data_IF_909737124297
#
_entry.id   IF_909737124297
#
_cell.length_a   1.000
_cell.length_b   1.000
_cell.length_c   1.000
_cell.angle_alpha   90.00
_cell.angle_beta   90.00
_cell.angle_gamma   90.00
#
_symmetry.space_group_name_H-M   'P 1'
#
loop_
_entity.id
_entity.type
_entity.pdbx_description
1 polymer ?
#
# COMPACT_ATOMS: atom_id res chain seq x y z
N UNK A 1 17.28 3.01 16.54
CA UNK A 1 17.33 4.04 16.36
C UNK A 1 16.59 4.23 14.95
N UNK A 2 15.63 4.54 14.74
CA UNK A 2 14.85 5.06 13.43
C UNK A 2 13.12 4.97 13.86
N UNK A 3 12.56 4.96 14.76
CA UNK A 3 11.01 5.03 15.13
C UNK A 3 10.30 6.09 14.49
N UNK A 4 9.43 5.94 13.65
CA UNK A 4 8.14 6.77 12.85
C UNK A 4 8.59 7.98 12.26
N UNK A 5 8.90 8.10 10.56
CA UNK A 5 8.59 8.70 9.65
C UNK A 5 7.78 8.38 8.81
N UNK A 6 7.18 7.12 8.47
CA UNK A 6 5.77 6.70 7.58
C UNK A 6 4.90 6.66 8.51
N UNK A 7 3.64 7.51 7.86
CA UNK A 7 2.06 7.47 8.54
C UNK A 7 1.22 6.73 7.64
N UNK A 8 0.23 6.17 7.89
CA UNK A 8 -0.81 5.94 7.92
C UNK A 8 -1.97 6.97 7.40
N UNK A 9 -2.64 7.35 5.78
CA UNK A 9 -2.94 8.21 5.33
C UNK A 9 -1.94 9.68 4.79
N UNK A 10 -0.67 8.84 4.70
CA UNK A 10 0.23 9.37 3.25
C UNK A 10 0.31 8.72 2.41
N UNK A 11 1.34 9.77 1.25
CA UNK A 11 1.47 8.90 -0.13
C UNK A 11 3.14 9.59 -0.24
N UNK A 12 3.69 8.60 -0.81
CA UNK A 12 5.05 9.16 -1.23
C UNK A 12 5.19 8.52 -2.48
N UNK A 13 6.08 9.55 -3.21
CA UNK A 13 6.51 9.19 -4.67
C UNK A 13 7.83 9.35 -5.11
N UNK A 14 8.35 8.67 -5.96
CA UNK A 14 9.58 8.86 -6.41
C UNK A 14 10.09 10.35 -6.67
N UNK A 15 11.45 10.84 -6.34
CA UNK A 15 11.66 12.54 -6.37
C UNK A 15 11.26 12.45 -8.11
N UNK A 16 12.09 11.46 -8.79
CA UNK A 16 12.28 11.62 -10.35
C UNK A 16 11.23 11.30 -11.37
N UNK A 17 9.83 11.07 -10.64
CA UNK A 17 8.80 10.52 -11.43
C UNK A 17 7.96 10.19 -10.58
N UNK A 18 7.44 11.56 -10.23
CA UNK A 18 6.27 11.61 -8.76
C UNK A 18 4.77 10.91 -9.73
N UNK A 19 4.75 10.62 -10.37
CA UNK A 19 3.57 9.64 -10.82
C UNK A 19 3.62 8.07 -10.23
N UNK A 20 4.86 7.93 -10.09
CA UNK A 20 5.30 6.32 -9.51
C UNK A 20 5.02 6.39 -7.83
N UNK A 21 4.29 6.16 -6.93
CA UNK A 21 3.99 6.07 -6.21
C UNK A 21 3.61 5.20 -4.94
N UNK A 22 4.09 5.17 -3.57
CA UNK A 22 3.10 4.16 -2.62
C UNK A 22 1.59 4.89 -1.64
N UNK A 23 0.95 4.40 -1.29
CA UNK A 23 -0.17 5.20 -0.69
C UNK A 23 0.04 4.45 1.08
N UNK A 24 -0.19 4.55 1.91
CA UNK A 24 -0.44 4.03 3.33
C UNK A 24 -1.94 4.71 3.49
N UNK A 25 -2.86 4.21 3.88
CA UNK A 25 -4.40 4.38 3.54
C UNK A 25 -4.72 4.97 2.54
N UNK A 26 -5.70 5.61 2.80
CA UNK A 26 -6.72 6.69 1.97
C UNK A 26 -6.25 8.24 1.73
N UNK A 27 -5.17 8.27 1.37
CA UNK A 27 -3.65 9.12 1.37
C UNK A 27 -4.45 9.59 -0.19
N UNK A 28 -5.20 9.58 -0.78
CA UNK A 28 -5.71 9.61 -1.94
C UNK A 28 -7.25 9.76 -1.67
N UNK A 29 -8.10 10.24 -2.30
CA UNK A 29 -9.46 9.78 -2.87
C UNK A 29 -10.38 9.05 -3.39
N UNK A 30 -9.24 8.23 -4.20
CA UNK A 30 -8.85 6.88 -4.59
C UNK A 30 -9.08 5.65 -4.54
N UNK A 31 -8.74 5.87 -3.04
CA UNK A 31 -8.75 4.86 -1.77
C UNK A 31 -10.00 4.80 -0.64
N UNK A 32 -10.74 3.65 -0.23
CA UNK A 32 -11.58 3.57 0.49
C UNK A 32 -11.53 3.74 1.27
N UNK A 33 -10.26 2.71 1.90
CA UNK A 33 -9.80 2.30 3.23
C UNK A 33 -8.86 2.99 4.17
N UNK A 34 -9.19 3.36 5.27
CA UNK A 34 -8.46 4.10 6.21
C UNK A 34 -6.73 3.48 6.10
N UNK A 35 -7.03 1.80 6.38
CA UNK A 35 -5.86 0.70 6.24
C UNK A 35 -5.68 0.54 4.84
N UNK A 36 -4.12 0.02 4.44
CA UNK A 36 -3.69 -0.91 3.65
C UNK A 36 -2.78 -0.41 2.84
N UNK A 37 -2.09 -0.64 1.87
CA UNK A 37 -0.52 -0.85 1.19
C UNK A 37 -1.13 -0.23 -0.27
N UNK A 38 -0.48 0.45 -0.99
CA UNK A 38 -0.66 0.32 -2.74
C UNK A 38 0.19 0.93 -2.78
N UNK A 39 0.43 0.51 -4.23
CA UNK A 39 1.48 1.17 -5.48
C UNK A 39 1.17 1.06 -6.39
N UNK A 40 1.06 2.28 -7.28
CA UNK A 40 0.87 3.14 -8.15
C UNK A 40 2.69 2.82 -8.94
N UNK A 41 2.45 2.40 -9.91
CA UNK A 41 4.05 2.05 -10.79
C UNK A 41 3.81 3.33 -11.79
N UNK A 42 2.80 3.95 -11.70
CA UNK A 42 3.04 5.40 -12.59
C UNK A 42 1.93 4.77 -14.30
N UNK A 43 1.32 4.17 -14.04
CA UNK A 43 -0.02 4.01 -15.17
C UNK A 43 -1.51 3.92 -14.05
N UNK A 44 -1.63 4.97 -13.41
CA UNK A 44 -2.51 5.70 -12.92
C UNK A 44 -3.56 4.35 -12.68
N UNK A 45 -4.58 4.07 -13.12
CA UNK A 45 -5.70 2.91 -13.55
C UNK A 45 -5.01 1.43 -13.11
N UNK A 46 -3.65 1.22 -12.59
CA UNK A 46 -3.47 -0.08 -12.12
C UNK A 46 -2.49 0.28 -10.73
N UNK A 47 -3.38 0.76 -10.03
CA UNK A 47 -2.55 0.80 -8.52
C UNK A 47 -2.76 -0.49 -8.34
N UNK A 48 -2.19 -1.57 -7.74
CA UNK A 48 -1.72 -2.85 -7.37
C UNK A 48 -1.60 -2.75 -5.44
N UNK A 49 -2.31 -3.38 -5.07
CA UNK A 49 -2.11 -4.09 -3.24
C UNK A 49 -0.80 -4.43 -3.17
N UNK A 50 -0.22 -4.27 -1.78
CA UNK A 50 0.63 -4.77 -1.55
C UNK A 50 0.27 -5.82 -0.20
N UNK A 51 -0.46 -7.00 -0.69
CA UNK A 51 -0.67 -7.71 0.04
C UNK A 51 0.45 -8.56 1.14
N UNK A 52 1.02 -9.15 0.65
CA UNK A 52 1.96 -9.36 1.29
C UNK A 52 3.69 -9.12 1.03
N UNK A 53 4.35 -10.08 1.71
CA UNK A 53 5.52 -9.79 1.51
C UNK A 53 6.31 -10.24 -0.05
N UNK A 54 5.52 -10.76 -0.77
CA UNK A 54 5.91 -11.72 -1.91
C UNK A 54 5.91 -10.69 -3.23
N UNK A 55 4.93 -9.67 -2.43
CA UNK A 55 4.04 -8.52 -3.14
C UNK A 55 5.13 -7.77 -4.06
N UNK A 56 6.24 -6.94 -2.70
CA UNK A 56 7.55 -6.63 -2.52
C UNK A 56 8.74 -6.67 -3.70
N UNK A 57 8.34 -8.36 -4.49
CA UNK A 57 9.46 -9.08 -5.09
C UNK A 57 8.56 -9.50 -6.63
N UNK A 58 7.27 -7.90 -6.74
CA UNK A 58 7.23 -8.88 -7.96
C UNK A 58 6.92 -7.89 -9.49
N UNK A 59 7.56 -8.50 -10.11
CA UNK A 59 8.03 -7.97 -11.61
C UNK A 59 7.35 -6.74 -11.91
N UNK A 60 5.93 -6.90 -11.74
CA UNK A 60 5.30 -5.72 -11.96
C UNK A 60 5.68 -4.42 -11.31
N UNK A 61 6.23 -4.68 -10.30
CA UNK A 61 6.16 -3.27 -8.52
C UNK A 61 7.88 -3.25 -8.29
N UNK A 62 8.71 -4.51 -8.64
CA UNK A 62 9.57 -4.48 -7.98
C UNK A 62 10.66 -2.92 -8.38
N UNK A 63 10.67 -2.79 -9.07
CA UNK A 63 11.52 -1.39 -9.96
C UNK A 63 11.08 -0.58 -9.14
N UNK A 64 10.10 0.03 -9.08
CA UNK A 64 9.55 1.18 -7.95
C UNK A 64 9.22 0.80 -6.77
N UNK A 65 9.34 0.15 -6.02
CA UNK A 65 9.26 -0.61 -5.18
C UNK A 65 10.69 -0.36 -4.19
N UNK A 66 11.73 -1.08 -4.76
CA UNK A 66 13.06 -0.88 -4.55
C UNK A 66 13.45 0.56 -4.78
N UNK A 67 13.61 1.37 -5.70
CA UNK A 67 13.73 3.44 -5.86
C UNK A 67 12.63 3.56 -4.57
N UNK A 68 11.53 3.23 -4.26
CA UNK A 68 11.11 3.88 -2.93
C UNK A 68 11.72 3.83 -1.81
N UNK A 69 12.52 2.44 -1.81
CA UNK A 69 12.66 1.76 -0.09
C UNK A 69 14.29 2.94 -0.40
N UNK A 70 14.67 2.68 -1.75
CA UNK A 70 16.48 3.64 -1.43
C UNK A 70 16.37 4.70 -1.38
N UNK A 71 15.50 5.28 -1.87
CA UNK A 71 15.05 7.17 -1.41
C UNK A 71 14.40 7.74 -0.14
N UNK A 72 13.38 6.36 0.55
CA UNK A 72 12.88 6.78 1.77
C UNK A 72 13.21 5.45 2.83
N UNK A 73 14.68 5.89 3.80
CA UNK A 73 15.29 5.01 4.30
C UNK A 73 13.90 4.42 5.79
N UNK A 74 14.12 3.61 5.64
CA UNK A 74 13.06 2.84 6.94
C UNK A 74 11.61 2.79 6.52
N UNK A 75 11.34 2.90 5.48
CA UNK A 75 10.02 2.56 4.31
C UNK A 75 10.08 1.15 4.13
N UNK A 76 10.90 0.42 3.99
CA UNK A 76 10.47 -0.83 3.60
C UNK A 76 10.50 -1.55 5.39
N UNK A 77 11.24 -1.39 6.23
CA UNK A 77 10.66 -1.82 7.88
C UNK A 77 9.31 -1.50 8.02
N UNK A 78 8.61 0.08 7.65
CA UNK A 78 7.35 -0.11 8.00
C UNK A 78 6.15 -0.95 7.38
N UNK A 79 6.49 -0.60 5.87
CA UNK A 79 5.92 -1.74 5.16
C UNK A 79 5.89 -3.33 5.45
N UNK A 80 7.12 -3.90 5.86
CA UNK A 80 6.77 -4.79 6.37
C UNK A 80 6.36 -5.26 8.02
N UNK A 81 6.33 -4.67 8.65
CA UNK A 81 5.48 -4.33 10.18
C UNK A 81 3.98 -4.41 9.39
N UNK A 82 3.67 -3.22 8.70
CA UNK A 82 2.26 -3.34 8.45
C UNK A 82 1.43 -4.52 7.68
N UNK A 83 2.13 -5.10 6.51
CA UNK A 83 2.13 -6.18 6.21
C UNK A 83 1.65 -7.50 7.52
N UNK A 84 2.90 -7.34 8.65
CA UNK A 84 2.82 -8.51 9.10
C UNK A 84 1.56 -8.04 10.09
N UNK A 85 1.04 -6.54 10.82
CA UNK A 85 0.26 -6.36 11.32
C UNK A 85 -1.77 -6.94 10.99
N UNK A 86 -1.26 -6.74 9.49
CA UNK A 86 -2.42 -6.87 8.22
C UNK A 86 -3.06 -8.58 8.68
N UNK A 87 -1.77 -9.19 8.29
CA UNK A 87 -2.00 -10.78 8.29
C UNK A 87 -2.02 -11.61 10.10
N UNK A 88 -1.44 -10.71 10.79
CA UNK A 88 -1.60 -11.00 11.80
C UNK A 88 -2.98 -11.07 12.40
N UNK A 89 -3.51 -9.55 12.06
CA UNK A 89 -5.25 -9.33 12.40
C UNK A 89 -6.23 -10.33 11.69
N UNK A 90 -5.73 -11.26 10.46
CA UNK A 90 -6.60 -11.80 9.39
C UNK A 90 -7.22 -11.29 8.46
N UNK A 91 -6.70 -9.59 8.33
CA UNK A 91 -6.84 -8.71 7.35
C UNK A 91 -6.98 -9.30 5.72
N UNK A 92 -7.57 -9.50 4.97
CA UNK A 92 -7.40 -9.69 3.63
C UNK A 92 -8.00 -8.69 2.56
N UNK A 93 -7.08 -8.12 1.51
CA UNK A 93 -7.28 -7.39 0.46
C UNK A 93 -8.37 -7.96 -0.35
N UNK A 94 -9.64 -7.31 -0.66
CA UNK A 94 -10.63 -8.22 -1.58
C UNK A 94 -10.81 -6.87 -3.11
N UNK A 95 -11.30 -7.83 -4.02
CA UNK A 95 -10.97 -6.62 -5.05
C UNK A 95 -12.54 -6.83 -5.58
N UNK A 96 -13.21 -5.53 -6.03
CA UNK A 96 -14.50 -4.82 -6.50
C UNK A 96 -14.61 -4.70 -7.14
N UNK A 97 -14.91 -4.61 -8.54
CA UNK A 97 -15.76 -3.97 -9.74
C UNK A 97 -16.34 -2.81 -9.08
N UNK A 98 -16.02 -1.52 -9.37
CA UNK A 98 -16.89 -0.25 -9.32
C UNK A 98 -17.47 0.10 -10.88
N UNK A 99 -19.05 -0.03 -10.55
CA UNK A 99 -19.33 0.49 -12.06
C UNK A 99 -18.76 2.24 -12.39
N UNK A 100 -18.31 2.14 -13.26
CA UNK A 100 -17.66 3.54 -13.70
C UNK A 100 -16.49 3.54 -13.35
N UNK A 101 -15.67 3.21 -12.49
CA UNK A 101 -14.79 2.82 -12.30
C UNK A 101 -13.31 1.86 -12.02
N UNK A 102 -13.93 0.75 -12.42
CA UNK A 102 -13.00 -0.04 -13.26
C UNK A 102 -12.67 -1.16 -12.10
N UNK A 103 -11.47 -1.57 -11.64
CA UNK A 103 -10.98 -2.64 -10.57
C UNK A 103 -10.59 -1.85 -9.14
N UNK A 104 -11.52 -1.98 -8.44
CA UNK A 104 -10.67 -1.06 -6.56
C UNK A 104 -10.28 -1.91 -5.79
N UNK A 105 -9.79 -1.79 -5.10
CA UNK A 105 -9.28 -2.80 -3.69
C UNK A 105 -9.43 -2.34 -2.54
N UNK A 106 -10.12 -3.20 -1.49
CA UNK A 106 -10.60 -2.84 -0.13
C UNK A 106 -9.52 -3.89 0.55
N UNK A 107 -9.06 -2.82 1.51
CA UNK A 107 -8.22 -4.28 2.95
C UNK A 107 -9.17 -3.90 3.40
N UNK A 108 -9.99 -5.20 3.80
CA UNK A 108 -11.34 -5.76 5.23
C UNK A 108 -10.16 -6.47 6.30
N UNK A 109 -10.07 -5.95 7.46
CA UNK A 109 -9.87 -6.45 8.49
C UNK A 109 -11.29 -7.14 9.13
N UNK A 110 -11.18 -8.55 9.58
CA UNK A 110 -12.53 -8.88 10.75
C UNK A 110 -12.45 -8.01 11.29
N UNK A 111 -13.59 -7.38 11.97
CA UNK A 111 -14.17 -6.54 12.85
C UNK A 111 -13.98 -7.27 14.04
N UNK A 112 -13.02 -7.37 14.83
CA UNK A 112 -13.14 -7.33 16.66
C UNK A 112 -14.07 -7.20 16.89
N UNK A 113 -15.39 -8.09 16.72
CA UNK A 113 -16.46 -7.59 17.82
C UNK A 113 -15.65 -7.83 19.08
N UNK A 114 -15.30 -6.29 19.85
CA UNK A 114 -15.36 -6.60 21.25
C UNK A 114 -16.07 -7.05 21.76
N UNK A 115 -15.78 -8.70 22.54
CA UNK A 115 -16.76 -9.21 23.21
C UNK A 115 -16.25 -8.68 24.77
#
# INVERSE_FOLDING_TARGET
MGGQQYQMGKKYCLKNEGHKCIFFGNADSSFRTPEGIWVDPGSADQITPIRDQTYLKHESLKDVVELLFTQNPGMEDFVISKISDYLKKGCQYKEQYVQGKGLDYELQCPTTSQQ
#
